data_IF_627857050311
#
_entry.id   IF_627857050311
#
_cell.length_a   1.000
_cell.length_b   1.000
_cell.length_c   1.000
_cell.angle_alpha   90.00
_cell.angle_beta   90.00
_cell.angle_gamma   90.00
#
_symmetry.space_group_name_H-M   'P 1'
#
loop_
_entity.id
_entity.type
_entity.pdbx_description
1 polymer ?
#
# COMPACT_ATOMS: atom_id res chain seq x y z
N UNK A 1 -14.74 -36.30 -9.03
CA UNK A 1 -13.08 -35.21 -8.17
C UNK A 1 -14.54 -34.55 -7.36
N UNK A 2 -14.38 -34.01 -6.37
CA UNK A 2 -15.15 -33.76 -5.46
C UNK A 2 -14.85 -31.97 -5.84
N UNK A 3 -15.83 -30.77 -5.26
CA UNK A 3 -15.46 -29.60 -5.78
C UNK A 3 -14.68 -29.08 -4.54
N UNK A 4 -14.68 -29.84 -3.38
CA UNK A 4 -14.19 -29.43 -2.01
C UNK A 4 -13.13 -29.02 -1.54
N UNK A 5 -12.09 -29.64 -2.28
CA UNK A 5 -10.67 -29.81 -2.59
C UNK A 5 -9.92 -28.04 -2.27
N UNK A 6 -10.66 -27.44 -1.59
CA UNK A 6 -9.99 -25.89 -1.59
C UNK A 6 -8.23 -25.88 -0.72
N UNK A 7 -7.89 -26.38 -1.48
CA UNK A 7 -6.31 -26.11 -0.55
C UNK A 7 -6.09 -24.69 0.00
N UNK A 8 -6.00 -24.57 1.04
CA UNK A 8 -6.18 -23.71 1.73
C UNK A 8 -4.35 -23.41 2.32
N UNK A 9 -3.59 -22.02 1.44
CA UNK A 9 -2.19 -22.11 2.33
C UNK A 9 -2.47 -21.47 3.64
N UNK A 10 -1.98 -22.19 4.54
CA UNK A 10 -1.89 -21.57 6.24
C UNK A 10 -1.31 -20.43 6.34
N UNK A 11 -1.52 -19.08 5.64
CA UNK A 11 -0.99 -18.06 5.09
C UNK A 11 -1.52 -17.23 7.13
N UNK A 12 -0.09 -16.72 7.64
CA UNK A 12 -1.08 -16.31 8.98
C UNK A 12 -1.01 -14.88 8.86
N UNK A 13 -2.63 -14.47 9.72
CA UNK A 13 -3.12 -13.31 9.59
C UNK A 13 -1.44 -12.24 10.01
N UNK A 14 -2.24 -11.29 9.51
CA UNK A 14 -1.33 -10.06 9.99
C UNK A 14 -2.79 -8.63 9.37
N UNK A 15 -1.73 -7.64 10.72
CA UNK A 15 -2.52 -6.99 10.75
C UNK A 15 -3.07 -5.89 9.04
N UNK A 16 -4.12 -5.60 9.37
CA UNK A 16 -4.28 -4.96 8.23
C UNK A 16 -3.80 -3.28 7.95
N UNK A 17 -2.87 -3.14 6.64
CA UNK A 17 -2.17 -2.14 6.20
C UNK A 17 -3.10 -0.92 6.24
N UNK A 18 -4.05 -0.63 6.20
CA UNK A 18 -4.92 0.35 6.18
C UNK A 18 -5.37 0.77 7.41
N UNK A 19 -5.58 -0.17 7.99
CA UNK A 19 -6.53 0.39 9.22
C UNK A 19 -5.97 -0.31 11.15
N UNK A 20 -5.37 -1.53 11.24
CA UNK A 20 -4.36 -1.93 11.86
C UNK A 20 -5.50 -3.49 12.26
N UNK A 21 -6.38 -3.62 11.86
CA UNK A 21 -7.25 -4.62 12.08
C UNK A 21 -6.91 -6.00 11.96
N UNK A 22 -7.17 -7.32 12.26
CA UNK A 22 -6.75 -8.64 12.01
C UNK A 22 -7.38 -8.79 10.51
N UNK A 23 -6.35 -9.26 9.77
CA UNK A 23 -6.62 -9.92 7.98
C UNK A 23 -7.71 -10.86 8.01
N UNK A 24 -8.97 -10.47 7.41
CA UNK A 24 -9.43 -11.58 6.70
C UNK A 24 -9.12 -12.32 6.12
N UNK A 25 -9.11 -13.90 5.28
CA UNK A 25 -8.70 -14.65 4.25
C UNK A 25 -9.11 -14.26 3.14
N UNK A 26 -10.82 -13.95 2.63
CA UNK A 26 -11.36 -13.26 1.86
C UNK A 26 -10.42 -11.93 0.98
N UNK A 27 -10.29 -11.23 1.98
CA UNK A 27 -9.40 -9.68 1.63
C UNK A 27 -8.05 -9.63 1.72
N UNK A 28 -7.13 -10.72 2.33
CA UNK A 28 -5.89 -10.97 2.89
C UNK A 28 -5.21 -9.80 1.51
N UNK A 29 -4.46 -9.24 2.33
CA UNK A 29 -3.73 -9.05 3.57
C UNK A 29 -4.67 -7.80 4.35
N UNK A 30 -5.77 -7.28 3.66
CA UNK A 30 -6.72 -6.37 4.34
C UNK A 30 -7.65 -6.66 5.24
N UNK A 31 -8.72 -6.28 6.00
CA UNK A 31 -9.47 -6.23 6.94
C UNK A 31 -10.64 -6.82 6.18
N UNK A 32 -11.32 -5.92 4.99
CA UNK A 32 -12.24 -5.71 4.20
C UNK A 32 -12.02 -5.64 2.59
N UNK A 33 -13.18 -5.14 1.91
CA UNK A 33 -12.97 -4.69 0.69
C UNK A 33 -13.11 -3.18 0.58
N UNK A 34 -13.70 -2.54 1.90
CA UNK A 34 -13.39 -1.28 1.63
C UNK A 34 -11.75 -0.58 1.83
N UNK A 35 -11.04 -1.59 2.30
CA UNK A 35 -9.61 -1.10 2.88
C UNK A 35 -8.69 -1.57 1.86
N UNK A 36 -9.09 -2.83 0.95
CA UNK A 36 -8.00 -2.97 -0.48
C UNK A 36 -9.04 -1.69 -1.24
N UNK A 37 -9.72 -0.75 -1.52
CA UNK A 37 -9.79 -0.24 -2.30
C UNK A 37 -9.90 1.46 -1.95
N UNK A 38 -9.19 1.64 -0.80
CA UNK A 38 -8.77 2.62 0.03
C UNK A 38 -7.32 2.66 -0.50
N UNK A 39 -6.76 1.85 -0.23
CA UNK A 39 -5.00 0.86 -0.71
C UNK A 39 -5.06 1.53 -2.17
N UNK A 40 -5.62 0.48 -2.91
CA UNK A 40 -5.80 0.86 -4.74
C UNK A 40 -5.69 2.52 -5.17
N UNK A 41 -6.96 3.26 -4.27
CA UNK A 41 -6.63 4.82 -4.78
C UNK A 41 -5.63 5.11 -4.12
N UNK A 42 -5.31 5.23 -3.04
CA UNK A 42 -4.00 5.41 -2.62
C UNK A 42 -2.29 5.31 -3.83
N UNK A 43 -2.66 4.24 -4.07
CA UNK A 43 -1.58 3.89 -5.05
C UNK A 43 -1.81 4.82 -6.68
N UNK A 44 -3.48 4.45 -6.66
CA UNK A 44 -3.33 5.45 -8.18
C UNK A 44 -3.15 7.18 -7.93
N UNK A 45 -3.31 6.92 -7.01
CA UNK A 45 -2.92 8.85 -6.47
C UNK A 45 -1.38 9.11 -6.39
N UNK A 46 -0.47 7.83 -6.52
CA UNK A 46 1.23 7.82 -6.44
C UNK A 46 1.71 8.16 -5.23
N UNK A 47 0.47 7.88 -4.32
CA UNK A 47 0.90 8.32 -2.77
C UNK A 47 1.93 7.23 -2.06
N UNK A 48 2.47 6.26 -2.52
CA UNK A 48 3.38 5.50 -2.43
C UNK A 48 4.91 5.89 -3.07
N UNK A 49 5.43 6.36 -2.37
CA UNK A 49 7.23 6.95 -2.42
C UNK A 49 8.19 5.77 -2.16
N UNK A 50 9.21 5.39 -3.07
CA UNK A 50 10.39 4.87 -2.34
C UNK A 50 11.42 6.35 -2.34
N UNK A 51 12.01 6.42 -0.57
CA UNK A 51 12.55 7.49 -0.54
C UNK A 51 14.20 7.06 -1.25
N UNK A 52 14.35 7.97 -2.12
CA UNK A 52 15.95 7.96 -2.48
C UNK A 52 17.41 7.80 -1.49
N UNK A 53 18.38 7.25 -1.79
CA UNK A 53 19.14 7.21 -1.19
C UNK A 53 19.83 8.43 -1.59
N UNK A 54 20.58 9.48 -0.23
CA UNK A 54 21.41 10.58 -0.40
C UNK A 54 22.44 10.30 -1.26
N UNK A 55 23.08 8.63 -1.80
CA UNK A 55 24.27 8.70 -2.13
C UNK A 55 24.52 8.52 -3.29
N UNK A 56 23.83 8.51 -4.22
CA UNK A 56 23.63 8.16 -5.38
C UNK A 56 23.22 9.56 -6.56
N UNK A 57 24.21 10.22 -7.25
CA UNK A 57 23.89 11.76 -7.99
C UNK A 57 23.09 10.87 -9.20
N UNK A 58 21.97 11.72 -9.55
CA UNK A 58 21.94 11.72 -10.71
C UNK A 58 21.43 10.26 -11.79
N UNK A 59 19.95 9.86 -11.98
CA UNK A 59 19.33 9.26 -13.31
C UNK A 59 18.06 9.07 -12.91
N UNK A 60 17.16 9.71 -13.55
CA UNK A 60 15.75 9.41 -13.99
C UNK A 60 14.62 9.82 -12.87
N UNK A 61 14.29 10.93 -13.53
CA UNK A 61 12.33 10.82 -13.81
C UNK A 61 11.46 11.02 -12.41
N UNK A 62 11.18 12.02 -12.13
CA UNK A 62 9.79 12.37 -11.73
C UNK A 62 9.82 13.68 -11.00
N UNK A 63 9.03 14.69 -10.92
CA UNK A 63 8.90 16.30 -10.67
C UNK A 63 8.64 16.21 -8.88
N UNK A 64 9.62 16.78 -8.40
CA UNK A 64 9.39 17.16 -7.09
C UNK A 64 8.89 18.38 -6.96
N UNK A 65 7.38 18.41 -6.68
CA UNK A 65 6.69 18.89 -6.19
C UNK A 65 6.42 19.12 -4.32
N UNK A 66 7.37 19.12 -3.66
CA UNK A 66 7.34 19.64 -2.23
C UNK A 66 6.23 21.30 -1.86
N UNK A 67 5.06 21.34 -1.31
CA UNK A 67 4.35 22.58 -1.41
C UNK A 67 5.37 23.77 -1.18
N UNK A 68 5.39 24.85 -1.73
CA UNK A 68 5.92 25.93 -1.95
C UNK A 68 4.86 26.64 -0.43
N UNK A 69 5.61 26.63 0.89
CA UNK A 69 5.32 27.74 2.08
C UNK A 69 6.07 29.13 1.64
N UNK A 70 5.78 30.17 0.36
CA UNK A 70 6.05 31.10 0.50
C UNK A 70 5.80 31.98 1.92
N UNK A 71 7.16 32.47 1.88
CA UNK A 71 7.27 34.10 3.55
C UNK A 71 6.52 34.98 3.25
N UNK A 72 5.72 35.43 4.92
CA UNK A 72 5.52 36.79 4.78
C UNK A 72 5.51 36.66 6.64
N UNK A 73 6.18 37.89 6.88
CA UNK A 73 6.23 38.29 8.15
C UNK A 73 5.43 38.23 9.15
#
# INVERSE_FOLDING_TARGET
MSPDEKVTPLRPKRPCPECGKPSVREHYPFCSTRCKDIDLNRWLKGAYVIPGRDDEEEEDGGPKQGPSSTDEQ
#
